data_IF_536530175429
#
_entry.id   IF_536530175429
#
_cell.length_a   1.000
_cell.length_b   1.000
_cell.length_c   1.000
_cell.angle_alpha   90.00
_cell.angle_beta   90.00
_cell.angle_gamma   90.00
#
_symmetry.space_group_name_H-M   'P 1'
#
loop_
_entity.id
_entity.type
_entity.pdbx_description
1 polymer ?
2 non-polymer ?
3 non-polymer ?
4 non-polymer ?
5 non-polymer ?
6 non-polymer ?
7 non-polymer ?
8 non-polymer ?
9 non-polymer ?
10 water ?
#
# COMPACT_ATOMS: atom_id res chain seq x y z
N UNK A 1 -8.63 -17.39 -4.63
CA UNK A 1 -8.19 -18.22 -5.80
C UNK A 1 -6.83 -17.75 -6.34
N UNK A 2 -6.52 -16.48 -6.10
CA UNK A 2 -5.37 -15.85 -6.79
C UNK A 2 -3.97 -15.92 -6.19
N UNK A 3 -3.05 -15.15 -6.77
CA UNK A 3 -1.65 -15.17 -6.24
C UNK A 3 -1.55 -14.75 -4.76
N UNK A 4 -0.69 -15.47 -4.02
CA UNK A 4 -0.38 -15.19 -2.64
C UNK A 4 1.08 -15.37 -2.45
N UNK A 5 1.65 -14.68 -1.48
CA UNK A 5 3.03 -14.89 -1.12
C UNK A 5 3.14 -16.25 -0.41
N UNK A 6 4.10 -17.06 -0.77
CA UNK A 6 4.23 -18.40 -0.09
C UNK A 6 5.41 -18.38 0.85
N UNK A 7 5.55 -17.27 1.61
CA UNK A 7 6.59 -17.17 2.58
C UNK A 7 6.10 -16.16 3.61
N UNK A 8 6.66 -16.20 4.81
CA UNK A 8 6.19 -15.31 5.87
C UNK A 8 7.05 -14.06 6.05
N UNK A 9 8.33 -14.06 5.64
CA UNK A 9 9.16 -12.89 5.74
C UNK A 9 9.20 -12.19 4.39
N UNK A 10 8.60 -11.01 4.35
CA UNK A 10 8.47 -10.20 3.12
C UNK A 10 9.35 -8.93 3.29
N UNK A 11 10.04 -8.55 2.22
CA UNK A 11 10.87 -7.34 2.24
C UNK A 11 10.24 -6.26 1.37
N UNK A 12 10.52 -5.00 1.75
CA UNK A 12 10.10 -3.89 0.94
C UNK A 12 11.24 -2.92 0.88
N UNK A 13 11.25 -2.10 -0.17
CA UNK A 13 12.25 -1.09 -0.35
C UNK A 13 11.56 0.15 -0.86
N UNK A 14 11.98 1.29 -0.37
CA UNK A 14 11.49 2.58 -0.87
C UNK A 14 12.51 3.09 -1.96
N UNK A 15 12.04 3.01 -3.18
CA UNK A 15 12.88 3.26 -4.36
C UNK A 15 13.26 4.73 -4.36
N UNK A 16 12.29 5.59 -3.99
CA UNK A 16 12.44 7.08 -4.08
C UNK A 16 11.42 7.69 -3.17
N UNK A 17 11.69 8.90 -2.69
CA UNK A 17 10.84 9.59 -1.76
C UNK A 17 10.13 10.76 -2.35
N UNK A 18 8.85 10.92 -2.08
CA UNK A 18 8.16 12.11 -2.57
C UNK A 18 8.73 13.33 -1.88
N UNK A 19 8.93 14.42 -2.63
CA UNK A 19 9.24 15.71 -1.99
C UNK A 19 8.12 16.37 -1.19
N UNK A 20 6.89 15.84 -1.26
CA UNK A 20 5.74 16.36 -0.60
C UNK A 20 5.82 16.27 0.91
N UNK A 21 6.64 15.34 1.43
CA UNK A 21 6.68 14.95 2.82
C UNK A 21 8.12 14.93 3.34
N UNK A 22 8.25 15.02 4.66
CA UNK A 22 9.52 14.75 5.34
C UNK A 22 9.88 13.27 5.09
N UNK A 23 11.15 13.00 4.87
CA UNK A 23 11.58 11.61 4.59
C UNK A 23 11.18 10.68 5.70
N UNK A 24 11.42 11.09 6.94
CA UNK A 24 11.04 10.24 8.13
C UNK A 24 9.53 9.94 8.19
N UNK A 25 8.73 10.86 7.68
CA UNK A 25 7.30 10.66 7.61
C UNK A 25 6.85 9.69 6.52
N UNK A 26 7.58 9.69 5.42
CA UNK A 26 7.37 8.67 4.36
C UNK A 26 7.68 7.26 4.94
N UNK A 27 8.84 7.14 5.56
CA UNK A 27 9.30 5.91 6.19
C UNK A 27 8.27 5.43 7.18
N UNK A 28 7.77 6.32 8.05
CA UNK A 28 6.83 5.91 9.12
C UNK A 28 5.45 5.55 8.54
N UNK A 29 4.98 6.32 7.59
CA UNK A 29 3.72 6.01 6.94
C UNK A 29 3.71 4.65 6.30
N UNK A 30 4.73 4.30 5.52
CA UNK A 30 4.76 3.02 4.87
C UNK A 30 4.93 1.88 5.92
N UNK A 31 5.81 2.13 6.87
CA UNK A 31 5.99 1.14 7.91
C UNK A 31 4.67 0.81 8.59
N UNK A 32 3.97 1.84 9.00
CA UNK A 32 2.74 1.70 9.72
C UNK A 32 1.69 0.97 8.88
N UNK A 33 1.72 1.22 7.60
CA UNK A 33 0.81 0.56 6.68
C UNK A 33 1.07 -0.95 6.57
N UNK A 34 2.32 -1.35 6.48
CA UNK A 34 2.68 -2.76 6.53
C UNK A 34 2.27 -3.32 7.89
N UNK A 35 2.45 -2.57 8.99
CA UNK A 35 2.04 -3.10 10.34
C UNK A 35 0.56 -3.42 10.44
N UNK A 36 -0.29 -2.64 9.82
CA UNK A 36 -1.69 -2.91 9.75
C UNK A 36 -1.96 -4.37 9.31
N UNK A 37 -1.28 -4.82 8.29
CA UNK A 37 -1.57 -6.13 7.74
C UNK A 37 -0.81 -7.22 8.49
N UNK A 38 0.35 -6.90 9.04
CA UNK A 38 1.12 -7.91 9.81
C UNK A 38 0.40 -8.14 11.12
N UNK A 39 -0.39 -7.16 11.57
CA UNK A 39 -1.08 -7.32 12.86
C UNK A 39 -2.14 -8.42 12.88
N UNK A 40 -2.62 -8.81 11.70
CA UNK A 40 -3.73 -9.74 11.47
C UNK A 40 -3.35 -10.99 10.65
N UNK A 41 -2.07 -11.17 10.41
CA UNK A 41 -1.56 -12.30 9.66
C UNK A 41 -0.25 -12.80 10.33
N UNK A 42 0.33 -13.90 9.80
CA UNK A 42 1.66 -14.34 10.22
C UNK A 42 2.77 -13.64 9.47
N UNK A 43 2.45 -12.66 8.56
CA UNK A 43 3.46 -12.03 7.81
C UNK A 43 4.31 -11.06 8.63
N UNK A 44 5.58 -11.04 8.30
CA UNK A 44 6.53 -10.08 8.78
C UNK A 44 7.12 -9.28 7.63
N UNK A 45 7.21 -7.96 7.81
CA UNK A 45 7.76 -7.10 6.77
C UNK A 45 9.04 -6.41 7.25
N UNK A 46 10.08 -6.39 6.43
CA UNK A 46 11.34 -5.76 6.80
C UNK A 46 11.72 -4.81 5.68
N UNK A 47 12.16 -3.63 6.05
CA UNK A 47 12.61 -2.63 5.09
C UNK A 47 14.05 -2.93 4.73
N UNK A 48 14.38 -2.95 3.47
CA UNK A 48 15.79 -3.05 3.06
C UNK A 48 16.18 -1.84 2.23
N UNK A 49 17.48 -1.50 2.23
CA UNK A 49 17.91 -0.32 1.55
C UNK A 49 18.64 -0.58 0.24
N UNK A 50 19.00 -1.83 0.02
CA UNK A 50 19.68 -2.23 -1.20
C UNK A 50 19.25 -3.60 -1.50
N UNK A 51 19.37 -3.98 -2.75
CA UNK A 51 19.09 -5.32 -3.17
C UNK A 51 17.68 -5.40 -3.72
N UNK A 52 17.24 -6.61 -4.01
CA UNK A 52 15.90 -6.78 -4.58
C UNK A 52 14.90 -7.02 -3.44
N UNK A 53 13.90 -6.20 -3.30
CA UNK A 53 12.85 -6.42 -2.33
C UNK A 53 11.72 -7.08 -3.01
N UNK A 54 10.83 -7.74 -2.23
CA UNK A 54 9.60 -8.27 -2.74
C UNK A 54 8.72 -7.14 -3.26
N UNK A 55 8.58 -6.12 -2.44
CA UNK A 55 7.68 -5.02 -2.64
C UNK A 55 8.49 -3.76 -2.79
N UNK A 56 8.57 -3.30 -4.04
CA UNK A 56 9.23 -1.97 -4.31
C UNK A 56 8.16 -0.86 -4.26
N UNK A 57 8.45 0.15 -3.44
CA UNK A 57 7.57 1.28 -3.26
C UNK A 57 8.14 2.44 -4.11
N UNK A 58 7.36 2.92 -5.04
CA UNK A 58 7.80 3.91 -6.06
C UNK A 58 6.87 5.13 -6.08
N UNK A 59 7.41 6.35 -6.10
CA UNK A 59 6.60 7.51 -6.44
C UNK A 59 6.96 7.94 -7.87
N UNK A 60 5.95 8.02 -8.75
CA UNK A 60 6.22 8.28 -10.17
C UNK A 60 5.02 9.02 -10.71
N UNK A 61 5.20 9.65 -11.89
CA UNK A 61 4.11 10.37 -12.53
C UNK A 61 3.93 9.95 -13.98
N UNK A 62 2.73 10.16 -14.47
CA UNK A 62 2.34 9.74 -15.84
C UNK A 62 2.76 8.34 -16.23
N UNK A 63 3.34 8.29 -17.41
CA UNK A 63 3.83 7.02 -17.97
C UNK A 63 5.14 6.66 -17.27
N UNK A 64 5.17 5.55 -16.56
CA UNK A 64 6.36 5.28 -15.70
C UNK A 64 6.90 3.83 -15.80
N UNK A 65 6.71 3.23 -16.97
CA UNK A 65 7.44 2.03 -17.34
C UNK A 65 6.70 0.74 -17.12
N UNK A 66 5.46 0.84 -16.64
CA UNK A 66 4.59 -0.31 -16.64
C UNK A 66 3.48 0.04 -17.63
N UNK A 67 2.45 -0.77 -17.68
CA UNK A 67 1.43 -0.52 -18.75
C UNK A 67 0.25 0.34 -18.24
N UNK A 68 0.45 0.96 -17.10
CA UNK A 68 -0.62 1.59 -16.36
C UNK A 68 -0.29 3.00 -15.96
N UNK A 69 -0.37 3.90 -16.91
CA UNK A 69 0.08 5.28 -16.62
C UNK A 69 -0.73 5.94 -15.54
N UNK A 70 -0.14 6.89 -14.83
CA UNK A 70 -0.92 7.76 -14.01
C UNK A 70 -1.39 8.96 -14.85
N UNK A 71 -2.25 9.74 -14.22
CA UNK A 71 -3.23 10.62 -14.88
C UNK A 71 -3.20 12.08 -14.36
N UNK A 72 -2.09 12.47 -13.77
CA UNK A 72 -1.96 13.81 -13.16
C UNK A 72 -2.71 13.94 -11.87
N UNK A 73 -2.79 15.18 -11.37
CA UNK A 73 -3.48 15.41 -10.12
C UNK A 73 -4.91 14.97 -10.21
N UNK A 74 -5.40 14.28 -9.18
CA UNK A 74 -6.74 13.72 -9.17
C UNK A 74 -6.83 12.29 -9.72
N UNK A 75 -8.04 11.73 -9.71
CA UNK A 75 -8.27 10.39 -10.20
C UNK A 75 -7.41 9.35 -9.46
N UNK A 76 -6.52 8.71 -10.20
CA UNK A 76 -5.79 7.58 -9.69
C UNK A 76 -4.80 8.09 -8.67
N UNK A 77 -4.78 7.46 -7.51
CA UNK A 77 -3.84 7.85 -6.46
C UNK A 77 -2.61 6.91 -6.37
N UNK A 78 -2.82 5.62 -6.66
CA UNK A 78 -1.80 4.60 -6.51
C UNK A 78 -2.32 3.33 -7.11
N UNK A 79 -1.41 2.45 -7.51
CA UNK A 79 -1.78 1.05 -7.84
C UNK A 79 -0.76 0.11 -7.44
N UNK A 80 -1.10 -1.19 -7.31
CA UNK A 80 -0.14 -2.17 -6.80
C UNK A 80 -0.41 -3.46 -7.52
N UNK A 81 0.66 -4.17 -7.81
CA UNK A 81 0.64 -5.48 -8.47
C UNK A 81 0.51 -6.53 -7.43
N UNK A 82 -0.30 -7.52 -7.72
CA UNK A 82 -0.36 -8.70 -6.83
C UNK A 82 0.90 -9.52 -6.74
N UNK A 83 0.93 -10.44 -5.78
CA UNK A 83 2.10 -11.23 -5.54
C UNK A 83 2.64 -11.91 -6.76
N UNK A 84 3.96 -11.94 -6.86
CA UNK A 84 4.62 -12.47 -8.08
C UNK A 84 6.07 -12.02 -8.04
N UNK A 85 6.88 -12.60 -8.91
CA UNK A 85 8.24 -12.17 -9.15
C UNK A 85 8.27 -10.83 -9.90
N UNK A 86 9.42 -10.21 -9.89
CA UNK A 86 9.62 -8.95 -10.61
C UNK A 86 8.71 -7.87 -10.10
N UNK A 87 7.94 -7.26 -10.99
CA UNK A 87 7.02 -6.18 -10.65
C UNK A 87 5.95 -6.66 -9.70
N UNK A 88 5.81 -7.98 -9.52
CA UNK A 88 4.77 -8.43 -8.61
C UNK A 88 5.08 -7.86 -7.26
N UNK A 89 4.01 -7.49 -6.58
CA UNK A 89 3.97 -6.88 -5.29
C UNK A 89 4.20 -5.39 -5.25
N UNK A 90 4.74 -4.84 -6.32
CA UNK A 90 5.26 -3.45 -6.23
C UNK A 90 4.12 -2.50 -6.13
N UNK A 91 4.32 -1.40 -5.39
CA UNK A 91 3.30 -0.43 -5.12
C UNK A 91 3.82 0.96 -5.61
N UNK A 92 3.04 1.56 -6.49
CA UNK A 92 3.35 2.81 -7.15
C UNK A 92 2.36 3.90 -6.72
N UNK A 93 2.84 5.08 -6.40
CA UNK A 93 2.06 6.17 -5.84
C UNK A 93 2.29 7.34 -6.85
N UNK A 94 1.21 7.98 -7.24
CA UNK A 94 1.24 9.07 -8.21
C UNK A 94 1.81 10.30 -7.54
N UNK A 95 2.95 10.72 -8.01
CA UNK A 95 3.64 11.94 -7.50
C UNK A 95 2.90 13.21 -7.84
N UNK A 96 2.01 13.16 -8.82
CA UNK A 96 1.12 14.31 -9.04
C UNK A 96 0.12 14.55 -7.97
N UNK A 97 -0.10 13.61 -7.05
CA UNK A 97 -0.84 13.89 -5.86
C UNK A 97 0.04 14.61 -4.85
N UNK A 98 -0.60 15.24 -3.89
CA UNK A 98 0.13 15.96 -2.81
C UNK A 98 -0.03 15.08 -1.53
N UNK A 99 1.01 14.31 -1.25
CA UNK A 99 0.99 13.33 -0.15
C UNK A 99 1.21 14.02 1.18
N UNK A 100 0.46 13.58 2.19
CA UNK A 100 0.58 14.14 3.53
C UNK A 100 0.39 13.08 4.61
N UNK A 101 0.74 13.49 5.81
CA UNK A 101 0.44 12.75 7.03
C UNK A 101 -0.93 13.02 7.67
N UNK A 102 -1.73 13.88 7.08
CA UNK A 102 -2.92 14.38 7.70
C UNK A 102 -4.12 14.36 6.74
N UNK A 103 -5.14 15.21 6.96
CA UNK A 103 -6.37 15.16 6.13
C UNK A 103 -6.28 16.00 4.88
N UNK A 104 -5.32 16.89 4.81
CA UNK A 104 -5.11 17.63 3.60
C UNK A 104 -4.44 16.81 2.56
N UNK A 105 -4.54 17.23 1.31
CA UNK A 105 -3.96 16.44 0.26
C UNK A 105 -4.49 15.04 0.24
N UNK A 106 -3.63 14.07 -0.05
CA UNK A 106 -4.01 12.65 -0.05
C UNK A 106 -3.12 12.01 1.03
N UNK A 107 -3.76 11.33 1.97
CA UNK A 107 -3.01 10.69 3.07
C UNK A 107 -2.23 9.49 2.57
N UNK A 108 -0.92 9.49 2.80
CA UNK A 108 -0.07 8.48 2.26
C UNK A 108 -0.31 7.15 3.02
N UNK A 109 -0.34 7.24 4.32
CA UNK A 109 -0.66 6.05 5.15
C UNK A 109 -1.92 5.29 4.70
N UNK A 110 -3.05 5.97 4.57
CA UNK A 110 -4.29 5.29 4.18
C UNK A 110 -4.19 4.69 2.78
N UNK A 111 -3.64 5.46 1.82
CA UNK A 111 -3.44 4.94 0.50
C UNK A 111 -2.52 3.73 0.49
N UNK A 112 -1.46 3.74 1.27
CA UNK A 112 -0.56 2.65 1.32
C UNK A 112 -1.18 1.39 1.92
N UNK A 113 -2.06 1.54 2.91
CA UNK A 113 -2.74 0.39 3.48
C UNK A 113 -3.54 -0.34 2.38
N UNK A 114 -4.24 0.46 1.58
CA UNK A 114 -5.08 -0.09 0.47
C UNK A 114 -4.20 -0.70 -0.57
N UNK A 115 -3.18 0.04 -1.01
CA UNK A 115 -2.23 -0.43 -2.05
C UNK A 115 -1.55 -1.77 -1.61
N UNK A 116 -1.03 -1.78 -0.39
CA UNK A 116 -0.46 -3.01 0.17
C UNK A 116 -1.39 -4.17 0.29
N UNK A 117 -2.67 -3.92 0.53
CA UNK A 117 -3.71 -4.94 0.39
C UNK A 117 -3.62 -5.69 -0.92
N UNK A 118 -3.56 -4.94 -2.00
CA UNK A 118 -3.36 -5.50 -3.30
C UNK A 118 -2.03 -6.21 -3.47
N UNK A 119 -0.94 -5.65 -2.95
CA UNK A 119 0.31 -6.29 -3.05
C UNK A 119 0.33 -7.65 -2.34
N UNK A 120 -0.53 -7.82 -1.35
CA UNK A 120 -0.63 -9.10 -0.63
C UNK A 120 -1.67 -10.03 -1.25
N UNK A 121 -2.33 -9.60 -2.33
CA UNK A 121 -3.34 -10.39 -3.08
C UNK A 121 -4.82 -10.09 -2.93
N UNK A 122 -5.22 -9.06 -2.16
CA UNK A 122 -6.58 -8.71 -1.98
C UNK A 122 -7.10 -7.95 -3.21
N UNK A 123 -8.38 -8.13 -3.48
CA UNK A 123 -9.11 -7.37 -4.53
C UNK A 123 -9.87 -6.25 -3.83
N UNK A 124 -11.09 -5.95 -4.27
CA UNK A 124 -11.85 -4.92 -3.67
C UNK A 124 -13.07 -5.47 -2.98
N UNK A 125 -13.40 -4.82 -1.90
CA UNK A 125 -14.58 -5.04 -1.12
C UNK A 125 -15.78 -4.19 -1.55
N UNK A 126 -16.99 -4.74 -1.50
CA UNK A 126 -18.16 -3.94 -1.74
C UNK A 126 -18.62 -3.21 -0.45
N UNK A 127 -17.99 -3.54 0.67
CA UNK A 127 -18.32 -2.94 1.99
C UNK A 127 -17.73 -1.53 2.17
N UNK A 128 -18.59 -0.52 2.25
CA UNK A 128 -18.07 0.83 2.31
C UNK A 128 -17.29 1.15 3.63
N UNK A 129 -17.30 0.25 4.59
CA UNK A 129 -16.52 0.41 5.83
C UNK A 129 -15.11 -0.15 5.70
N UNK A 130 -14.85 -0.86 4.59
CA UNK A 130 -13.59 -1.60 4.42
C UNK A 130 -12.52 -0.75 3.74
N UNK A 131 -11.27 -0.89 4.21
CA UNK A 131 -10.20 -0.18 3.57
C UNK A 131 -9.99 -0.60 2.12
N UNK A 132 -10.36 -1.84 1.76
CA UNK A 132 -10.25 -2.32 0.39
C UNK A 132 -11.45 -1.95 -0.46
N UNK A 133 -12.34 -1.12 0.07
CA UNK A 133 -13.37 -0.46 -0.78
C UNK A 133 -12.65 0.35 -1.87
N UNK A 134 -13.26 0.51 -3.04
CA UNK A 134 -12.44 1.07 -4.13
C UNK A 134 -12.19 2.59 -4.11
N UNK A 135 -12.90 3.31 -3.27
CA UNK A 135 -12.91 4.79 -3.23
C UNK A 135 -12.16 5.26 -2.03
N UNK A 136 -11.27 6.23 -2.21
CA UNK A 136 -10.57 6.85 -1.08
C UNK A 136 -11.50 7.65 -0.17
N UNK A 137 -11.28 7.49 1.13
CA UNK A 137 -11.98 8.18 2.18
C UNK A 137 -10.99 8.49 3.26
N UNK A 138 -10.90 9.74 3.69
CA UNK A 138 -10.05 10.08 4.82
C UNK A 138 -10.76 9.71 6.14
N UNK A 139 -10.09 8.95 7.01
CA UNK A 139 -10.54 8.69 8.37
C UNK A 139 -9.35 9.04 9.30
N UNK A 140 -9.68 9.55 10.49
CA UNK A 140 -8.63 9.86 11.48
C UNK A 140 -7.69 8.66 11.65
N UNK A 141 -6.44 8.90 11.31
CA UNK A 141 -5.50 7.81 11.03
C UNK A 141 -4.98 7.28 12.36
N UNK A 142 -5.02 8.17 13.37
CA UNK A 142 -5.07 7.76 14.73
C UNK A 142 -6.48 7.25 15.00
N UNK A 143 -6.51 6.00 15.45
CA UNK A 143 -7.72 5.23 15.69
C UNK A 143 -8.12 4.44 14.45
N UNK A 144 -7.33 4.52 13.37
CA UNK A 144 -7.72 3.75 12.19
C UNK A 144 -7.73 2.30 12.56
N UNK A 145 -8.72 1.58 12.04
CA UNK A 145 -8.80 0.12 12.23
C UNK A 145 -9.35 -0.58 10.99
N UNK A 146 -8.78 -1.75 10.69
CA UNK A 146 -9.38 -2.60 9.67
C UNK A 146 -10.78 -3.04 10.03
N UNK A 147 -11.60 -3.16 9.01
CA UNK A 147 -12.94 -3.73 9.22
C UNK A 147 -12.89 -5.23 9.30
N UNK A 148 -14.02 -5.79 9.75
CA UNK A 148 -14.21 -7.25 9.81
C UNK A 148 -14.04 -7.89 8.45
N UNK A 149 -14.55 -7.22 7.41
CA UNK A 149 -14.42 -7.69 6.01
C UNK A 149 -12.97 -7.69 5.52
N UNK A 150 -12.22 -6.66 5.87
CA UNK A 150 -10.80 -6.66 5.53
C UNK A 150 -10.05 -7.83 6.21
N UNK A 151 -10.35 -8.04 7.48
CA UNK A 151 -9.74 -9.11 8.28
C UNK A 151 -10.09 -10.45 7.72
N UNK A 152 -11.35 -10.62 7.31
CA UNK A 152 -11.81 -11.90 6.77
C UNK A 152 -11.10 -12.18 5.45
N UNK A 153 -11.02 -11.14 4.62
CA UNK A 153 -10.25 -11.20 3.38
C UNK A 153 -8.79 -11.64 3.52
N UNK A 154 -7.97 -10.96 4.33
CA UNK A 154 -6.59 -11.26 4.38
C UNK A 154 -6.37 -12.62 5.12
N UNK A 155 -7.21 -12.94 6.10
CA UNK A 155 -7.09 -14.23 6.79
C UNK A 155 -7.49 -15.40 5.88
N UNK A 156 -8.36 -15.15 4.91
CA UNK A 156 -8.67 -16.13 3.90
C UNK A 156 -7.49 -16.45 3.00
N UNK A 157 -6.55 -15.50 2.82
CA UNK A 157 -5.36 -15.76 2.09
C UNK A 157 -4.22 -16.29 2.93
N UNK A 158 -4.05 -15.77 4.14
CA UNK A 158 -2.86 -16.07 4.91
C UNK A 158 -3.07 -16.77 6.26
N UNK A 159 -4.26 -16.87 6.75
CA UNK A 159 -4.32 -17.27 8.14
C UNK A 159 -5.26 -18.33 8.49
#
# INVERSE_FOLDING_TARGET
MGPVWRKHYITYRINNYTPDMNREDVDYAIRKAFQVWSNVTPLKFSKINTGMADILVVFARGAHGDDHAFDGKGGILAHAFGPGSGIGGDAHFDEDEFWTTHSGGTNLFLTAVHAIGHSLGLGHSSDPKAVMFPTYKYVDINTFRLSADDIRGIQSLYG
#
